data_IF_034161855518
#
_entry.id   IF_034161855518
#
_cell.length_a   1.000
_cell.length_b   1.000
_cell.length_c   1.000
_cell.angle_alpha   90.00
_cell.angle_beta   90.00
_cell.angle_gamma   90.00
#
_symmetry.space_group_name_H-M   'P 1'
#
loop_
_entity.id
_entity.type
_entity.pdbx_description
1 polymer ?
#
# COMPACT_ATOMS: atom_id res chain seq x y z
N UNK A 1 1.76 -13.61 -27.81
CA UNK A 1 2.28 -14.43 -26.93
C UNK A 1 1.37 -15.53 -26.31
N UNK A 2 0.42 -14.98 -26.15
CA UNK A 2 -1.06 -15.72 -25.46
C UNK A 2 -1.63 -16.54 -26.28
N UNK A 3 -1.41 -16.26 -27.36
CA UNK A 3 -2.32 -17.23 -28.48
C UNK A 3 -1.21 -18.22 -29.50
N UNK A 4 0.10 -18.38 -28.85
CA UNK A 4 0.80 -19.55 -29.55
C UNK A 4 -0.15 -20.70 -28.65
N UNK A 5 0.13 -22.28 -29.70
CA UNK A 5 -0.48 -22.68 -29.42
C UNK A 5 0.24 -24.04 -28.28
N UNK A 6 -0.30 -24.13 -26.77
CA UNK A 6 -0.06 -24.70 -25.87
C UNK A 6 0.27 -26.62 -26.41
N UNK A 7 1.67 -27.09 -26.05
CA UNK A 7 1.59 -28.73 -26.05
C UNK A 7 0.76 -29.28 -25.57
N UNK A 8 0.27 -30.65 -26.23
CA UNK A 8 -0.87 -31.14 -25.35
C UNK A 8 -0.46 -31.67 -23.76
N UNK A 9 -1.44 -31.51 -23.01
CA UNK A 9 -1.19 -31.46 -21.05
C UNK A 9 -0.37 -30.50 -20.39
N UNK A 10 0.02 -29.46 -21.33
CA UNK A 10 0.81 -27.88 -20.39
C UNK A 10 -0.35 -27.05 -20.67
N UNK A 11 -0.57 -26.83 -19.27
CA UNK A 11 -1.41 -25.18 -19.34
C UNK A 11 -0.58 -23.79 -19.33
N UNK A 12 -0.89 -23.09 -19.78
CA UNK A 12 -0.58 -21.67 -19.66
C UNK A 12 -0.90 -20.67 -18.81
N UNK A 13 0.18 -20.49 -17.71
CA UNK A 13 -0.61 -19.34 -16.86
C UNK A 13 0.06 -17.60 -17.19
N UNK A 14 -0.94 -16.89 -17.59
CA UNK A 14 -0.55 -15.40 -17.49
C UNK A 14 -0.99 -14.50 -16.06
N UNK A 15 -0.07 -14.16 -15.47
CA UNK A 15 0.18 -13.27 -14.56
C UNK A 15 -0.05 -11.96 -14.71
N UNK A 16 -0.88 -11.00 -14.19
CA UNK A 16 -0.51 -9.64 -14.38
C UNK A 16 -0.91 -9.41 -12.73
N UNK A 17 0.34 -8.93 -11.95
CA UNK A 17 0.14 -7.95 -10.90
C UNK A 17 -0.22 -6.40 -11.09
N UNK A 18 -0.85 -6.06 -9.95
CA UNK A 18 -1.20 -4.20 -9.99
C UNK A 18 -2.53 -4.42 -10.99
N UNK A 19 -2.86 -5.03 -11.19
CA UNK A 19 -4.04 -4.97 -12.41
C UNK A 19 -5.10 -3.92 -12.17
N UNK A 20 -4.90 -3.20 -11.46
CA UNK A 20 -5.65 -1.93 -10.84
C UNK A 20 -4.69 -0.75 -11.77
N UNK A 21 -3.45 -0.99 -11.94
CA UNK A 21 -3.19 -0.03 -13.03
C UNK A 21 -2.91 0.24 -14.45
N UNK A 22 -3.32 -0.89 -14.56
CA UNK A 22 -4.42 -1.03 -15.91
C UNK A 22 -4.76 0.41 -16.78
N UNK A 23 -4.20 1.25 -17.90
CA UNK A 23 -5.40 2.16 -18.39
C UNK A 23 -6.43 1.71 -18.59
N UNK A 24 -7.78 2.37 -18.70
CA UNK A 24 -9.25 2.04 -19.65
C UNK A 24 -9.15 1.47 -20.84
N UNK A 25 -7.94 2.04 -21.71
CA UNK A 25 -7.67 1.52 -22.79
C UNK A 25 -7.26 0.16 -22.93
N UNK A 26 -6.26 -0.46 -22.05
CA UNK A 26 -5.46 -1.78 -21.55
C UNK A 26 -6.58 -2.31 -21.03
N UNK A 27 -7.65 -2.46 -20.16
CA UNK A 27 -8.34 -3.34 -19.51
C UNK A 27 -9.48 -3.23 -20.83
N UNK A 28 -9.93 -2.49 -21.65
CA UNK A 28 -10.97 -2.86 -22.51
C UNK A 28 -10.29 -3.72 -23.28
N UNK A 29 -8.80 -3.58 -24.04
CA UNK A 29 -8.25 -4.18 -24.92
C UNK A 29 -8.34 -5.80 -24.60
N UNK A 30 -8.35 -5.78 -23.12
CA UNK A 30 -8.25 -7.02 -22.63
C UNK A 30 -9.53 -8.36 -22.52
N UNK A 31 -10.78 -7.48 -23.00
CA UNK A 31 -11.76 -8.10 -22.63
C UNK A 31 -12.37 -9.04 -23.90
N UNK A 32 -11.55 -9.13 -24.25
CA UNK A 32 -11.93 -10.10 -25.53
C UNK A 32 -11.01 -11.54 -25.29
N UNK A 33 -10.32 -11.46 -24.35
CA UNK A 33 -9.28 -12.74 -24.26
C UNK A 33 -9.75 -13.40 -22.94
N UNK A 34 -10.09 -12.25 -21.99
CA UNK A 34 -11.67 -12.62 -20.58
C UNK A 34 -12.56 -13.34 -21.36
N UNK A 35 -13.26 -12.77 -22.06
CA UNK A 35 -14.58 -13.92 -22.90
C UNK A 35 -14.38 -14.99 -23.15
N UNK A 36 -13.15 -15.13 -24.20
CA UNK A 36 -12.44 -16.22 -25.42
C UNK A 36 -11.09 -16.61 -24.67
N UNK A 37 -10.89 -16.90 -23.47
CA UNK A 37 -9.79 -17.25 -23.28
C UNK A 37 -8.89 -19.09 -23.85
N UNK A 38 -7.71 -19.00 -24.65
CA UNK A 38 -7.12 -19.55 -25.52
C UNK A 38 -7.42 -20.79 -24.59
N UNK A 39 -7.37 -22.29 -25.05
CA UNK A 39 -7.67 -23.45 -24.58
C UNK A 39 -6.35 -23.42 -23.63
N UNK A 40 -6.67 -24.41 -22.74
CA UNK A 40 -5.18 -24.48 -21.79
C UNK A 40 -4.60 -23.21 -21.03
N UNK A 41 -5.38 -22.05 -20.84
CA UNK A 41 -5.03 -20.68 -20.56
C UNK A 41 -5.63 -20.20 -19.17
N UNK A 42 -4.73 -19.97 -18.52
CA UNK A 42 -5.24 -19.80 -17.09
C UNK A 42 -4.43 -18.21 -16.95
N UNK A 43 -5.43 -16.98 -16.69
CA UNK A 43 -4.92 -15.93 -16.42
C UNK A 43 -5.40 -15.38 -14.98
N UNK A 44 -4.47 -14.85 -13.87
CA UNK A 44 -4.52 -14.16 -13.13
C UNK A 44 -4.20 -12.57 -12.96
N UNK A 45 -5.70 -12.08 -12.25
CA UNK A 45 -5.28 -10.27 -12.51
C UNK A 45 -5.28 -10.46 -10.88
N UNK A 46 -4.21 -9.60 -10.60
CA UNK A 46 -3.56 -9.61 -8.66
C UNK A 46 -4.04 -8.05 -8.88
N UNK A 47 -4.94 -7.54 -7.66
CA UNK A 47 -5.03 -6.30 -7.24
C UNK A 47 -5.47 -5.95 -5.69
N UNK A 48 -5.09 -5.14 -5.10
CA UNK A 48 -5.10 -4.71 -4.36
C UNK A 48 -6.43 -3.76 -3.89
N UNK A 49 -6.92 -3.00 -5.00
CA UNK A 49 -8.22 -1.99 -5.25
C UNK A 49 -8.75 -2.81 -6.48
N UNK A 50 -9.79 -3.49 -6.31
CA UNK A 50 -10.54 -4.33 -7.38
C UNK A 50 -11.65 -3.19 -7.93
N UNK A 51 -12.14 -2.46 -6.85
CA UNK A 51 -12.88 -1.18 -7.61
C UNK A 51 -12.07 -0.50 -8.41
N UNK A 52 -11.33 -0.40 -8.72
CA UNK A 52 -10.81 0.18 -9.46
C UNK A 52 -10.51 -0.28 -10.99
N UNK A 53 -10.74 -1.53 -11.25
CA UNK A 53 -11.14 -2.38 -12.55
C UNK A 53 -12.30 -2.10 -12.82
N UNK A 54 -12.51 -2.36 -14.50
CA UNK A 54 -14.19 -1.82 -14.95
C UNK A 54 -14.99 -2.87 -14.73
N UNK A 55 -15.91 -2.71 -14.56
CA UNK A 55 -17.35 -3.72 -14.03
C UNK A 55 -16.93 -4.73 -14.81
N UNK A 56 -17.06 -4.74 -16.39
CA UNK A 56 -16.71 -4.90 -17.54
C UNK A 56 -15.50 -6.44 -17.43
N UNK A 57 -14.68 -5.85 -16.57
CA UNK A 57 -13.79 -7.16 -16.27
C UNK A 57 -13.99 -7.99 -14.91
N UNK A 58 -14.60 -7.31 -14.32
CA UNK A 58 -15.23 -8.17 -12.98
C UNK A 58 -16.09 -8.80 -13.37
N UNK A 59 -17.09 -8.39 -14.15
CA UNK A 59 -18.15 -9.81 -14.97
C UNK A 59 -17.82 -10.97 -15.51
N UNK A 60 -16.20 -10.59 -15.98
CA UNK A 60 -15.88 -11.89 -16.32
C UNK A 60 -14.60 -12.92 -15.81
N UNK A 61 -14.42 -12.27 -14.74
CA UNK A 61 -13.72 -12.62 -13.64
C UNK A 61 -14.46 -13.59 -12.48
N UNK A 62 -13.55 -14.43 -11.96
CA UNK A 62 -13.81 -15.11 -11.14
C UNK A 62 -13.25 -14.44 -9.84
N UNK A 63 -14.05 -14.14 -8.57
CA UNK A 63 -13.33 -13.22 -7.70
C UNK A 63 -12.82 -13.66 -6.60
N UNK A 64 -11.60 -14.39 -6.29
CA UNK A 64 -10.74 -14.81 -4.97
C UNK A 64 -10.41 -13.98 -4.29
N UNK A 65 -11.22 -13.06 -3.02
CA UNK A 65 -10.35 -12.38 -2.03
C UNK A 65 -9.38 -13.62 -1.31
N UNK A 66 -8.26 -12.78 -1.21
CA UNK A 66 -7.26 -13.28 -0.64
C UNK A 66 -7.17 -12.56 1.11
N UNK A 67 -7.52 -13.19 1.67
CA UNK A 67 -7.72 -12.32 3.20
C UNK A 67 -6.58 -12.76 3.81
N UNK A 68 -5.57 -11.75 4.27
CA UNK A 68 -4.34 -12.34 5.26
C UNK A 68 -4.99 -12.45 6.72
N UNK A 69 -5.11 -13.35 6.56
CA UNK A 69 -5.67 -14.07 8.30
C UNK A 69 -4.73 -13.92 8.96
N UNK A 70 -4.80 -12.86 9.98
CA UNK A 70 -4.18 -12.75 11.63
C UNK A 70 -3.39 -12.09 11.62
N UNK A 71 -2.35 -11.53 10.29
CA UNK A 71 -1.39 -10.57 10.89
C UNK A 71 -0.98 -9.25 9.74
N UNK A 72 -1.52 -8.52 10.12
CA UNK A 72 -1.89 -7.12 9.21
C UNK A 72 -0.04 -6.97 9.76
N UNK A 73 0.48 -7.20 8.72
CA UNK A 73 2.18 -6.96 9.02
C UNK A 73 2.46 -5.51 8.74
N UNK A 74 2.17 -4.49 10.30
CA UNK A 74 2.65 -3.81 10.46
C UNK A 74 3.66 -3.67 10.36
N UNK A 75 4.92 -4.16 9.70
CA UNK A 75 6.11 -4.57 9.53
C UNK A 75 7.70 -3.68 9.12
N UNK A 76 8.35 -4.29 9.69
CA UNK A 76 9.72 -4.08 9.63
C UNK A 76 9.96 -2.90 10.52
N UNK A 77 11.47 -2.04 10.90
CA UNK A 77 11.86 -1.28 11.64
C UNK A 77 10.85 0.08 11.81
N UNK A 78 10.72 0.33 10.27
CA UNK A 78 9.98 1.72 10.26
C UNK A 78 8.66 1.49 10.97
N UNK A 79 8.04 0.33 10.56
CA UNK A 79 6.55 0.66 11.35
C UNK A 79 6.34 0.25 12.97
N UNK A 80 8.03 -0.68 13.05
CA UNK A 80 7.87 -0.58 14.99
C UNK A 80 8.54 0.99 15.34
N UNK A 81 9.07 1.54 14.68
CA UNK A 81 9.52 3.07 14.74
C UNK A 81 8.29 4.08 15.35
N UNK A 82 7.26 3.89 13.62
CA UNK A 82 6.37 4.43 13.90
C UNK A 82 5.13 4.37 15.27
N UNK A 83 5.16 3.01 15.36
CA UNK A 83 3.87 2.31 16.38
C UNK A 83 4.68 3.02 17.97
N UNK A 84 6.15 2.96 18.17
CA UNK A 84 6.89 3.51 19.14
C UNK A 84 6.76 4.84 19.57
N UNK A 85 6.57 5.66 18.80
CA UNK A 85 6.47 6.99 18.17
C UNK A 85 5.19 7.57 18.67
N UNK A 86 3.68 6.63 17.97
CA UNK A 86 2.51 6.90 18.46
C UNK A 86 2.46 6.50 19.96
N UNK A 87 2.92 5.45 20.83
CA UNK A 87 2.95 4.83 22.15
C UNK A 87 3.38 5.86 23.08
N UNK A 88 3.85 6.87 22.47
CA UNK A 88 4.80 7.95 23.86
C UNK A 88 4.07 9.42 23.12
N UNK A 89 3.48 9.49 22.41
CA UNK A 89 2.60 10.64 22.08
C UNK A 89 1.18 10.56 23.28
N UNK A 90 1.12 11.47 24.60
CA UNK A 90 0.30 11.90 25.29
C UNK A 90 -1.30 12.52 24.69
N UNK A 91 -1.94 12.22 25.28
CA UNK A 91 -3.76 13.20 25.31
C UNK A 91 -3.45 14.25 24.68
N UNK A 92 -2.39 15.11 24.53
CA UNK A 92 -2.85 16.61 23.65
C UNK A 92 -1.33 17.13 23.82
N UNK A 93 -0.73 16.55 22.85
CA UNK A 93 0.28 17.50 22.01
C UNK A 93 0.02 18.36 21.51
N UNK A 94 0.81 19.54 21.71
CA UNK A 94 0.86 20.74 21.35
C UNK A 94 1.50 20.54 19.43
N UNK A 95 1.12 21.75 18.90
CA UNK A 95 1.52 21.79 17.48
C UNK A 95 2.91 21.69 16.95
N UNK A 96 3.90 21.78 18.02
CA UNK A 96 5.43 21.24 18.10
C UNK A 96 5.78 19.41 17.49
N UNK A 97 4.84 18.65 18.58
CA UNK A 97 5.17 17.59 18.90
C UNK A 97 4.48 16.77 17.56
N UNK A 98 3.21 17.31 16.92
CA UNK A 98 2.55 16.82 15.72
C UNK A 98 3.42 17.25 14.66
N UNK A 99 3.95 18.24 14.44
CA UNK A 99 5.04 18.61 13.82
C UNK A 99 6.26 17.75 13.53
N UNK A 100 6.84 17.35 14.86
CA UNK A 100 8.26 16.31 15.19
C UNK A 100 7.62 14.72 14.81
N UNK A 101 6.46 14.30 14.82
CA UNK A 101 5.86 13.09 14.14
C UNK A 101 5.68 13.17 12.54
N UNK A 102 5.07 14.13 12.47
CA UNK A 102 4.90 14.27 10.80
C UNK A 102 6.37 14.12 10.05
N UNK A 103 7.25 14.80 10.72
CA UNK A 103 8.83 14.81 10.19
C UNK A 103 9.56 13.50 10.02
N UNK A 104 9.51 12.91 11.28
CA UNK A 104 9.50 11.39 11.50
C UNK A 104 8.86 10.16 10.73
N UNK A 105 7.51 10.63 10.36
CA UNK A 105 6.65 10.05 9.21
C UNK A 105 7.20 10.10 8.08
N UNK A 106 7.31 10.80 7.51
CA UNK A 106 8.32 11.56 5.84
C UNK A 106 9.65 10.85 6.38
N UNK A 107 10.42 11.41 7.34
CA UNK A 107 11.85 10.55 7.32
C UNK A 107 11.61 8.93 7.41
N UNK A 108 10.67 8.04 7.56
CA UNK A 108 10.03 6.73 7.57
C UNK A 108 10.10 6.62 5.59
N UNK A 109 8.81 7.55 5.30
CA UNK A 109 8.56 7.33 4.02
C UNK A 109 9.87 7.65 2.79
N UNK A 110 10.87 8.72 3.03
CA UNK A 110 12.33 8.84 2.18
C UNK A 110 13.13 7.32 2.42
N UNK A 111 13.25 6.49 3.91
CA UNK A 111 13.89 5.79 3.67
C UNK A 111 13.58 4.20 2.93
N UNK A 112 12.06 4.42 3.26
CA UNK A 112 11.52 2.81 2.03
C UNK A 112 11.73 3.51 0.19
N UNK A 113 11.04 4.50 0.38
CA UNK A 113 11.55 4.96 -1.20
C UNK A 113 12.98 4.62 -1.67
N UNK A 114 14.22 5.03 -0.60
CA UNK A 114 14.94 4.74 -1.05
C UNK A 114 15.52 3.21 -0.90
N UNK A 115 15.27 2.27 -0.24
CA UNK A 115 15.22 0.85 -0.40
C UNK A 115 14.34 0.54 -1.14
N UNK A 116 13.57 0.78 -2.12
CA UNK A 116 12.71 0.53 -3.27
C UNK A 116 13.40 0.50 -4.47
N UNK A 117 14.12 1.98 -4.27
CA UNK A 117 14.84 2.09 -5.23
C UNK A 117 16.69 1.26 -5.55
N UNK A 118 16.82 1.05 -4.60
CA UNK A 118 17.73 0.44 -4.52
C UNK A 118 17.78 -0.89 -4.44
N UNK A 119 16.70 -1.61 -4.30
CA UNK A 119 16.15 -2.90 -5.02
C UNK A 119 15.83 -3.30 -6.13
N UNK A 120 15.53 -1.91 -6.85
CA UNK A 120 15.19 -2.09 -8.28
C UNK A 120 16.15 -2.21 -8.80
N UNK A 121 17.30 -1.20 -8.57
CA UNK A 121 18.36 -1.01 -9.20
C UNK A 121 18.93 -2.31 -8.69
N UNK A 122 19.57 -2.80 -8.01
CA UNK A 122 19.79 -3.88 -7.71
C UNK A 122 19.73 -5.10 -8.59
N UNK A 123 17.96 -5.52 -8.61
CA UNK A 123 17.18 -6.69 -9.79
C UNK A 123 17.79 -5.90 -11.07
N UNK A 124 17.91 -4.77 -11.41
CA UNK A 124 18.14 -4.02 -12.80
C UNK A 124 19.43 -4.64 -13.52
N UNK A 125 20.64 -4.33 -11.78
CA UNK A 125 21.83 -5.33 -12.45
C UNK A 125 22.16 -6.42 -12.58
N UNK A 126 21.85 -7.24 -11.66
CA UNK A 126 21.39 -8.75 -11.84
C UNK A 126 21.16 -9.40 -13.19
N UNK A 127 19.96 -8.54 -13.97
CA UNK A 127 19.23 -8.71 -14.79
C UNK A 127 20.16 -8.36 -16.18
N UNK A 128 20.71 -7.39 -15.91
CA UNK A 128 21.78 -6.99 -17.60
C UNK A 128 22.75 -7.78 -17.24
N UNK A 129 23.52 -8.35 -16.17
CA UNK A 129 24.48 -9.11 -15.88
C UNK A 129 24.47 -10.51 -16.85
N UNK A 130 22.83 -10.99 -16.73
CA UNK A 130 22.84 -12.24 -17.43
C UNK A 130 22.20 -11.86 -18.41
N UNK A 131 21.81 -11.16 -18.85
CA UNK A 131 21.73 -11.04 -20.64
C UNK A 131 22.51 -10.08 -21.04
N UNK A 132 22.90 -9.12 -20.69
CA UNK A 132 24.29 -8.68 -21.42
C UNK A 132 24.95 -9.23 -23.04
N UNK A 133 25.14 -10.22 -23.15
CA UNK A 133 25.63 -10.93 -23.70
C UNK A 133 24.54 -12.02 -25.10
N UNK A 134 23.48 -11.69 -24.57
CA UNK A 134 22.78 -12.67 -25.59
C UNK A 134 21.41 -11.30 -26.60
N UNK A 135 21.49 -10.05 -25.48
CA UNK A 135 20.22 -9.01 -26.46
C UNK A 135 20.98 -7.81 -27.03
N UNK A 136 20.65 -6.77 -27.80
CA UNK A 136 20.71 -5.91 -28.17
C UNK A 136 20.29 -4.62 -26.88
N UNK A 137 21.23 -3.66 -27.02
CA UNK A 137 20.71 -2.47 -26.36
C UNK A 137 19.46 -1.86 -25.87
N UNK A 138 18.69 -2.22 -26.99
CA UNK A 138 17.35 -1.41 -27.15
C UNK A 138 16.50 -2.43 -26.07
N UNK A 139 16.78 -3.59 -25.97
CA UNK A 139 16.07 -4.72 -24.73
C UNK A 139 16.11 -3.86 -23.43
N UNK A 140 17.63 -3.52 -23.07
CA UNK A 140 17.85 -2.87 -21.67
C UNK A 140 17.78 -1.79 -21.74
N UNK A 141 17.39 -0.84 -22.77
CA UNK A 141 16.68 0.36 -22.09
C UNK A 141 15.04 0.38 -21.83
N UNK A 142 14.42 -0.57 -23.06
CA UNK A 142 13.00 -0.94 -22.37
C UNK A 142 13.06 -1.42 -20.84
N UNK A 143 13.78 -2.01 -20.36
CA UNK A 143 13.85 -2.35 -18.88
C UNK A 143 14.29 -1.90 -18.07
N UNK A 144 14.78 -0.45 -17.95
CA UNK A 144 14.86 0.94 -16.95
C UNK A 144 13.64 1.26 -16.79
N UNK A 145 12.36 1.85 -17.44
CA UNK A 145 11.60 1.98 -16.94
C UNK A 145 10.78 0.78 -16.57
N UNK A 146 11.01 -0.47 -16.65
CA UNK A 146 10.33 -0.97 -15.81
C UNK A 146 10.57 -1.50 -14.55
N UNK A 147 11.85 -1.08 -14.36
CA UNK A 147 12.26 -1.27 -12.81
C UNK A 147 12.33 0.15 -12.23
N UNK A 148 12.12 0.89 -13.02
CA UNK A 148 11.48 2.53 -12.12
C UNK A 148 10.46 1.99 -11.77
N UNK A 149 9.34 1.85 -12.71
CA UNK A 149 8.13 1.68 -12.49
C UNK A 149 7.94 0.60 -11.12
N UNK A 150 8.97 -0.45 -10.71
CA UNK A 150 8.50 -1.26 -9.80
C UNK A 150 9.01 -1.10 -8.55
N UNK A 151 10.20 -0.29 -8.51
CA UNK A 151 10.26 0.50 -7.64
C UNK A 151 9.28 1.35 -6.96
N UNK A 152 9.03 2.54 -7.95
CA UNK A 152 7.77 3.19 -7.40
C UNK A 152 6.33 2.47 -7.05
N UNK A 153 5.56 1.43 -7.53
CA UNK A 153 5.17 0.05 -6.27
C UNK A 153 5.65 -0.04 -5.61
N UNK A 154 6.61 -0.81 -5.16
CA UNK A 154 7.01 -1.08 -4.20
C UNK A 154 7.24 0.25 -2.64
N UNK A 155 7.44 1.51 -3.32
CA UNK A 155 7.11 2.49 -2.35
C UNK A 155 5.62 2.44 -1.44
N UNK A 156 4.64 2.74 -3.14
CA UNK A 156 3.36 3.15 -3.03
C UNK A 156 2.96 1.63 -1.83
N UNK A 157 3.18 0.54 -2.42
CA UNK A 157 2.65 -0.65 -1.35
C UNK A 157 2.96 -0.34 0.41
N UNK A 158 4.39 -0.13 0.70
CA UNK A 158 4.94 0.19 1.77
C UNK A 158 4.42 1.41 2.58
N UNK A 159 4.47 2.60 1.47
CA UNK A 159 3.64 3.85 1.95
C UNK A 159 2.33 3.16 2.91
N UNK A 160 1.47 2.16 1.92
CA UNK A 160 0.14 2.32 2.49
C UNK A 160 0.57 1.42 3.85
N UNK A 161 0.95 0.79 3.81
CA UNK A 161 1.28 -0.66 4.84
C UNK A 161 1.44 0.89 6.34
N UNK A 162 2.18 1.70 6.17
CA UNK A 162 2.51 3.14 7.20
C UNK A 162 1.75 3.17 7.56
N UNK A 163 0.70 3.92 6.66
CA UNK A 163 -0.78 4.82 7.00
C UNK A 163 -1.69 3.78 7.55
N UNK A 164 -1.82 2.96 7.15
CA UNK A 164 -2.44 1.68 7.69
C UNK A 164 -2.11 1.69 9.33
N UNK A 165 -0.81 1.57 9.69
CA UNK A 165 -0.45 1.66 10.95
C UNK A 165 -1.32 2.99 12.01
N UNK A 166 -1.48 4.22 11.37
CA UNK A 166 -2.41 5.02 11.88
C UNK A 166 -3.83 5.15 11.94
N UNK A 167 -4.44 4.35 10.83
CA UNK A 167 -5.69 4.00 10.99
C UNK A 167 -5.79 2.64 12.13
N UNK A 168 -4.96 2.20 12.03
CA UNK A 168 -5.04 0.80 12.78
C UNK A 168 -5.10 1.10 14.56
N UNK A 169 -4.28 2.24 14.51
CA UNK A 169 -4.15 2.98 15.69
C UNK A 169 -5.53 3.43 16.67
N UNK A 170 -5.90 4.37 15.91
CA UNK A 170 -6.86 5.03 16.01
C UNK A 170 -8.48 4.04 16.19
N UNK A 171 -8.41 3.14 15.05
CA UNK A 171 -9.27 1.86 14.97
C UNK A 171 -9.36 1.03 16.22
N UNK A 172 -8.43 0.51 16.98
CA UNK A 172 -7.71 0.22 18.01
C UNK A 172 -8.45 0.80 19.25
N UNK A 173 -7.78 2.24 19.18
CA UNK A 173 -8.79 2.66 20.65
C UNK A 173 -10.43 3.18 20.35
N UNK A 174 -10.97 3.13 19.26
CA UNK A 174 -12.03 2.96 18.94
C UNK A 174 -13.09 1.83 19.27
N UNK A 175 -12.15 0.55 19.26
CA UNK A 175 -12.74 -0.76 19.80
C UNK A 175 -12.49 -0.90 21.09
N UNK A 176 -11.79 -0.02 21.67
CA UNK A 176 -11.48 -0.71 23.22
C UNK A 176 -12.67 0.71 23.91
N UNK A 177 -12.87 1.76 23.52
CA UNK A 177 -14.04 2.19 23.86
C UNK A 177 -15.35 1.82 23.91
N UNK A 178 -15.44 0.65 22.87
CA UNK A 178 -16.48 0.16 22.82
C UNK A 178 -16.76 -1.35 23.10
N UNK A 179 -15.50 -1.47 24.00
CA UNK A 179 -15.69 -2.71 24.59
C UNK A 179 -15.11 -3.96 23.97
N UNK A 180 -14.36 -3.69 22.32
CA UNK A 180 -14.30 -5.13 21.76
C UNK A 180 -12.64 -5.38 22.01
N UNK A 181 -12.58 -6.46 22.33
CA UNK A 181 -11.15 -7.53 22.34
C UNK A 181 -10.14 -7.51 21.49
N UNK A 182 -10.90 -7.63 20.35
CA UNK A 182 -10.05 -8.12 18.97
C UNK A 182 -9.31 -6.60 18.05
N UNK A 183 -8.42 -6.54 18.75
CA UNK A 183 -7.42 -5.70 17.94
C UNK A 183 -6.29 -5.82 16.91
N UNK A 184 -5.89 -4.64 15.89
CA UNK A 184 -5.31 -4.86 14.71
C UNK A 184 -3.47 -4.71 15.55
N UNK A 185 -3.20 -3.91 16.52
CA UNK A 185 -2.36 -3.50 17.31
C UNK A 185 -1.91 -4.20 18.45
N UNK A 186 -2.14 -5.58 18.35
CA UNK A 186 -2.43 -6.23 20.11
C UNK A 186 -1.73 -6.09 20.78
N UNK A 187 0.24 -5.43 20.26
CA UNK A 187 1.13 -5.51 21.00
C UNK A 187 1.22 -3.92 21.78
N UNK A 188 0.30 -2.93 21.14
CA UNK A 188 -0.09 -1.91 20.96
C UNK A 188 -1.18 -1.26 22.21
N UNK A 189 -1.91 -2.65 22.55
CA UNK A 189 -3.23 -2.42 23.39
C UNK A 189 -3.19 -1.42 24.35
N UNK A 190 -2.12 -1.37 25.39
CA UNK A 190 -1.74 -0.57 26.55
C UNK A 190 -1.75 1.20 26.51
N UNK A 191 -0.80 1.50 25.17
CA UNK A 191 -1.06 2.68 25.06
C UNK A 191 -2.55 3.07 23.85
N UNK A 192 -3.03 2.29 23.10
CA UNK A 192 -4.31 2.66 22.50
C UNK A 192 -5.52 2.75 23.46
N UNK A 193 -5.51 1.78 24.40
CA UNK A 193 -6.16 1.65 25.82
C UNK A 193 -6.02 3.39 26.20
N UNK A 194 -4.88 3.71 26.46
CA UNK A 194 -4.85 5.12 27.39
C UNK A 194 -5.59 6.37 26.85
N UNK A 195 -5.15 6.28 25.21
CA UNK A 195 -6.04 7.03 24.24
C UNK A 195 -7.32 7.23 24.32
N UNK A 196 -7.94 5.93 24.17
CA UNK A 196 -9.30 5.62 24.36
C UNK A 196 -9.96 5.94 25.43
N UNK A 197 -9.36 6.31 26.62
CA UNK A 197 -9.83 6.53 28.20
C UNK A 197 -9.66 8.24 28.16
N UNK A 198 -8.81 8.75 26.96
CA UNK A 198 -8.75 10.26 27.35
C UNK A 198 -9.36 10.97 26.51
N UNK A 199 -9.84 10.27 25.76
CA UNK A 199 -10.36 11.67 24.31
C UNK A 199 -11.98 10.74 24.02
N UNK A 200 -12.64 11.80 23.37
CA UNK A 200 -13.98 11.51 23.31
C UNK A 200 -14.14 10.23 21.83
N UNK A 201 -15.21 9.81 21.77
CA UNK A 201 -15.45 8.86 20.42
C UNK A 201 -15.29 9.78 19.10
N UNK A 202 -16.34 11.03 19.20
CA UNK A 202 -15.94 12.23 18.22
C UNK A 202 -14.80 12.20 17.38
N UNK A 203 -13.97 12.92 19.14
CA UNK A 203 -12.64 13.13 18.89
C UNK A 203 -11.31 11.84 17.89
N UNK A 204 -11.88 10.94 18.46
CA UNK A 204 -11.06 9.65 17.77
C UNK A 204 -11.96 9.30 16.38
N UNK A 205 -12.99 9.94 16.16
CA UNK A 205 -13.64 9.64 14.66
C UNK A 205 -12.34 10.83 13.60
N UNK A 206 -12.65 12.50 14.62
CA UNK A 206 -12.16 13.19 14.03
C UNK A 206 -10.56 12.48 13.39
N UNK A 207 -9.93 12.30 14.07
CA UNK A 207 -7.85 11.56 14.06
C UNK A 207 -8.52 11.10 12.98
N UNK A 208 -8.93 9.55 13.00
CA UNK A 208 -8.79 8.87 12.13
C UNK A 208 -9.15 9.61 10.93
N UNK A 209 -10.42 10.49 10.89
CA UNK A 209 -11.12 11.13 8.95
C UNK A 209 -10.02 11.76 9.07
N UNK A 210 -8.98 12.56 9.64
CA UNK A 210 -7.44 13.05 9.26
C UNK A 210 -6.47 12.42 8.40
N UNK A 211 -6.58 11.42 9.14
CA UNK A 211 -5.65 9.64 8.33
C UNK A 211 -5.91 9.31 7.13
N UNK A 212 -7.25 9.35 7.28
CA UNK A 212 -8.45 8.79 5.64
C UNK A 212 -7.68 9.96 4.88
N UNK A 213 -8.06 11.23 5.02
CA UNK A 213 -8.02 11.87 4.01
C UNK A 213 -6.17 12.14 3.84
N UNK A 214 -5.59 12.16 4.38
CA UNK A 214 -4.01 11.75 3.63
C UNK A 214 -3.93 10.89 3.23
N UNK A 215 -4.89 9.63 3.29
CA UNK A 215 -4.61 8.77 2.52
C UNK A 215 -5.16 8.81 1.09
N UNK A 216 -6.09 9.50 0.98
CA UNK A 216 -6.74 10.25 -0.28
C UNK A 216 -6.13 11.27 -0.93
N UNK A 217 -5.25 12.04 -0.54
CA UNK A 217 -4.13 13.19 -0.85
C UNK A 217 -3.31 12.92 -1.47
N UNK A 218 -2.83 11.85 -0.79
CA UNK A 218 -1.31 11.15 -1.03
C UNK A 218 -1.98 9.93 -2.38
N UNK A 219 -3.03 9.71 -2.40
CA UNK A 219 -3.30 9.22 -3.78
C UNK A 219 -3.56 10.41 -5.46
N UNK A 220 -3.37 11.65 -4.82
CA UNK A 220 -3.17 12.90 -6.01
C UNK A 220 -2.19 13.54 -6.15
N UNK A 221 -1.81 14.42 -6.70
CA UNK A 221 -0.45 15.38 -7.09
C UNK A 221 -0.41 15.87 -6.34
N UNK A 222 -0.82 16.10 -4.48
CA UNK A 222 0.09 17.02 -3.64
C UNK A 222 1.31 17.15 -3.37
N UNK A 223 2.10 18.29 -2.47
CA UNK A 223 3.36 18.21 -2.29
C UNK A 223 2.72 17.13 -0.65
N UNK A 224 3.45 15.69 -0.91
CA UNK A 224 3.46 14.63 0.05
C UNK A 224 3.89 15.04 1.66
N UNK A 225 5.05 16.08 1.41
CA UNK A 225 5.22 16.38 3.24
C UNK A 225 4.35 17.50 3.43
N UNK A 226 3.75 18.59 3.18
CA UNK A 226 2.68 19.47 3.09
C UNK A 226 1.19 18.72 4.11
N UNK A 227 1.28 17.63 2.85
CA UNK A 227 -0.39 16.34 3.48
C UNK A 227 0.43 15.81 4.53
N UNK A 228 1.19 15.49 4.81
CA UNK A 228 1.71 14.52 5.79
C UNK A 228 1.78 15.94 7.03
N UNK A 229 2.04 17.14 6.95
CA UNK A 229 2.67 17.48 8.05
C UNK A 229 0.75 18.15 8.82
N UNK A 230 -0.17 18.74 7.34
CA UNK A 230 -1.67 19.09 7.67
C UNK A 230 -2.13 17.95 8.67
N UNK A 231 -2.66 16.61 7.91
CA UNK A 231 -2.79 16.04 7.91
C UNK A 231 -2.05 15.52 9.70
N UNK A 232 -0.99 15.08 10.42
CA UNK A 232 -0.35 15.10 11.54
C UNK A 232 -0.95 16.57 12.61
N UNK A 233 -0.67 17.71 12.17
CA UNK A 233 -1.40 18.53 13.31
C UNK A 233 -3.13 18.34 13.57
N UNK A 234 -3.85 17.69 11.70
CA UNK A 234 -5.07 17.56 12.11
C UNK A 234 -5.84 16.12 13.59
N UNK A 235 -4.66 15.42 13.33
CA UNK A 235 -4.98 13.96 13.96
C UNK A 235 -4.06 13.60 15.52
N UNK A 236 -3.05 14.77 15.65
CA UNK A 236 -2.75 14.63 16.68
C UNK A 236 -2.47 16.22 17.74
N UNK A 237 -3.27 16.72 17.34
CA UNK A 237 -3.46 17.98 18.01
C UNK A 237 -4.81 18.22 18.95
N UNK A 238 -4.94 18.62 20.22
CA UNK A 238 -6.45 18.83 20.55
C UNK A 238 -7.04 20.19 20.12
N UNK A 239 -8.26 20.14 19.52
CA UNK A 239 -8.63 21.49 19.23
C UNK A 239 -9.71 21.74 20.53
N UNK A 240 -9.66 22.54 21.22
CA UNK A 240 -10.45 23.11 21.66
C UNK A 240 -11.73 23.69 21.32
#
# INVERSE_FOLDING_TARGET
MLYQKVAAGNTKIGIITDADRLQEAAQNAFLKTLEEPPEGCLLLLITAFPEQLLDTVHSRCITVTLLDSDKMRFGGESGERIRSMLAGIGNGSGVSEALGLARSFSGALKEIKKQAEDEGDAERKREAEIYSKTTDGSWLKGREGYFKALSQSRYLARRAELLEILVAWFGDSLRQQSGYSRLDLPEDAAATQLLAKSISTAELNRRMSAVENLRDDLATNVQESLAIEVAFIAAFTAFD
#
